data_IF_165387678041
#
_entry.id   IF_165387678041
#
_cell.length_a   1.000
_cell.length_b   1.000
_cell.length_c   1.000
_cell.angle_alpha   90.00
_cell.angle_beta   90.00
_cell.angle_gamma   90.00
#
_symmetry.space_group_name_H-M   'P 1'
#
loop_
_entity.id
_entity.type
_entity.pdbx_description
1 polymer ?
#
# COMPACT_ATOMS: atom_id res chain seq x y z
N UNK A 1 -23.87 8.27 6.33
CA UNK A 1 -22.93 8.26 7.06
C UNK A 1 -21.91 9.15 7.04
N UNK A 2 -21.55 9.91 8.28
CA UNK A 2 -20.69 10.96 8.47
C UNK A 2 -19.76 10.88 9.55
N UNK A 3 -18.35 11.39 8.84
CA UNK A 3 -17.68 10.98 9.91
C UNK A 3 -17.16 9.55 10.60
N UNK A 4 -16.93 8.66 9.48
CA UNK A 4 -16.54 7.29 10.08
C UNK A 4 -14.89 7.09 10.29
N UNK A 5 -14.14 7.14 11.74
CA UNK A 5 -13.21 6.94 12.38
C UNK A 5 -12.46 5.53 12.96
N UNK A 6 -13.14 4.28 12.18
CA UNK A 6 -13.19 3.09 12.03
C UNK A 6 -12.61 2.62 11.12
N UNK A 7 -11.22 2.18 11.18
CA UNK A 7 -10.74 1.19 9.74
C UNK A 7 -11.57 0.37 8.98
N UNK A 8 -12.15 -0.41 10.01
CA UNK A 8 -12.97 -1.55 9.69
C UNK A 8 -14.65 -1.78 10.75
N UNK A 9 -15.62 -1.50 10.10
CA UNK A 9 -16.89 -1.56 10.92
C UNK A 9 -17.71 -2.51 10.26
N UNK A 10 -18.98 -2.94 10.73
CA UNK A 10 -20.12 -3.35 10.33
C UNK A 10 -21.55 -2.67 10.60
N UNK A 11 -21.85 -2.20 9.30
CA UNK A 11 -23.48 -1.52 9.67
C UNK A 11 -24.44 -2.41 8.95
N UNK A 12 -25.04 -2.30 10.30
CA UNK A 12 -26.73 -3.14 10.42
C UNK A 12 -27.56 -2.07 10.23
N UNK A 13 -27.81 -2.92 8.78
CA UNK A 13 -29.63 -2.72 8.44
C UNK A 13 -30.50 -3.51 8.99
N UNK A 14 -31.81 -3.02 9.32
CA UNK A 14 -32.63 -4.17 9.76
C UNK A 14 -34.08 -3.87 9.00
N UNK A 15 -35.04 -4.42 9.03
CA UNK A 15 -36.21 -4.62 8.83
C UNK A 15 -37.20 -5.35 9.47
N UNK A 16 -38.72 -4.94 9.47
CA UNK A 16 -39.43 -5.53 9.89
C UNK A 16 -40.95 -5.64 9.27
N UNK A 17 -41.74 -6.85 9.02
CA UNK A 17 -42.39 -6.90 8.20
C UNK A 17 -43.45 -8.17 8.71
N UNK A 18 -44.41 -8.45 8.85
CA UNK A 18 -45.33 -9.16 9.25
C UNK A 18 -44.97 -9.75 10.72
N UNK A 19 -44.78 -8.99 12.09
CA UNK A 19 -43.55 -9.63 12.98
C UNK A 19 -42.39 -10.22 12.76
N UNK A 20 -42.28 -10.76 11.62
CA UNK A 20 -40.38 -10.67 11.66
C UNK A 20 -39.41 -9.99 10.97
N UNK A 21 -38.07 -9.74 12.10
CA UNK A 21 -37.25 -8.89 11.69
C UNK A 21 -36.40 -9.53 10.69
N UNK A 22 -35.81 -9.02 9.84
CA UNK A 22 -34.55 -9.55 9.17
C UNK A 22 -33.56 -8.55 9.23
N UNK A 23 -32.45 -8.96 9.41
CA UNK A 23 -30.86 -8.06 9.89
C UNK A 23 -30.34 -8.46 8.60
N UNK A 24 -29.64 -7.29 8.17
CA UNK A 24 -28.46 -7.39 6.82
C UNK A 24 -27.27 -6.55 7.17
N UNK A 25 -26.37 -7.52 7.27
CA UNK A 25 -24.79 -6.74 7.72
C UNK A 25 -23.83 -6.39 6.42
N UNK A 26 -23.19 -5.52 6.15
CA UNK A 26 -22.77 -5.36 5.03
C UNK A 26 -21.17 -4.42 6.11
N UNK A 27 -20.28 -5.19 5.48
CA UNK A 27 -18.53 -4.41 6.06
C UNK A 27 -18.59 -3.05 5.57
N UNK A 28 -17.83 -2.17 6.39
CA UNK A 28 -17.62 -0.67 6.00
C UNK A 28 -15.98 -0.92 6.10
N UNK A 29 -14.97 -0.38 4.94
CA UNK A 29 -13.89 -0.42 5.28
C UNK A 29 -13.58 1.15 4.58
N UNK A 30 -12.62 1.48 5.14
CA UNK A 30 -11.92 3.19 5.46
C UNK A 30 -11.17 2.90 4.23
N UNK A 31 -10.19 3.85 3.09
CA UNK A 31 -9.19 3.84 2.79
C UNK A 31 -8.69 5.26 2.89
N UNK A 32 -7.31 5.05 3.16
CA UNK A 32 -6.17 6.04 3.28
C UNK A 32 -4.89 6.11 2.13
N UNK A 33 -4.79 7.22 1.63
CA UNK A 33 -3.27 7.01 1.16
C UNK A 33 -2.54 7.16 1.93
N UNK A 34 -0.63 6.89 1.45
CA UNK A 34 0.06 6.53 1.84
C UNK A 34 0.25 8.07 2.92
N UNK A 35 0.28 8.30 4.07
CA UNK A 35 1.22 9.28 4.87
C UNK A 35 2.67 9.88 4.23
N UNK A 36 3.16 8.79 3.57
CA UNK A 36 5.15 9.27 3.42
C UNK A 36 5.10 7.52 2.76
N UNK A 37 6.00 8.17 1.32
CA UNK A 37 6.61 7.39 0.80
C UNK A 37 8.22 7.41 0.71
N UNK A 38 8.84 6.53 0.82
CA UNK A 38 10.63 7.38 0.85
C UNK A 38 11.23 6.28 0.96
N UNK A 39 12.10 6.22 -0.33
CA UNK A 39 12.87 5.72 -0.72
C UNK A 39 14.21 6.09 0.72
N UNK A 40 15.14 4.67 0.97
CA UNK A 40 16.37 4.90 1.55
C UNK A 40 17.45 5.63 1.02
N UNK A 41 18.14 6.57 1.11
CA UNK A 41 19.56 7.00 1.11
C UNK A 41 20.24 5.78 0.13
N UNK A 42 20.08 6.02 -1.45
CA UNK A 42 21.06 5.35 -2.73
C UNK A 42 22.58 6.27 -2.22
N UNK A 43 23.85 5.32 -2.06
CA UNK A 43 24.97 6.09 -2.01
C UNK A 43 25.35 5.76 -3.82
N UNK A 44 26.64 6.66 -3.54
CA UNK A 44 27.09 6.48 -5.10
C UNK A 44 27.89 5.44 -4.77
N UNK A 45 27.67 4.62 -6.36
CA UNK A 45 27.71 3.18 -6.56
C UNK A 45 28.80 3.41 -8.33
N UNK A 46 29.60 2.25 -7.79
CA UNK A 46 31.30 2.06 -8.69
C UNK A 46 29.93 1.01 -10.03
N UNK A 47 30.14 1.53 -11.40
CA UNK A 47 29.08 0.69 -12.25
C UNK A 47 30.13 -0.87 -11.70
N UNK A 48 28.93 -1.88 -12.09
CA UNK A 48 28.98 -3.09 -11.58
C UNK A 48 28.68 -3.58 -10.46
N UNK A 49 28.91 -2.71 -9.68
CA UNK A 49 28.44 -3.01 -7.91
C UNK A 49 26.90 -3.35 -7.98
N UNK A 50 26.25 -4.27 -7.47
CA UNK A 50 25.10 -4.56 -6.93
C UNK A 50 24.58 -3.61 -5.69
N UNK A 51 23.48 -2.73 -5.34
CA UNK A 51 22.80 -2.22 -4.09
C UNK A 51 21.49 -3.03 -4.08
N UNK A 52 21.30 -2.53 -2.99
CA UNK A 52 19.36 -3.53 -2.46
C UNK A 52 18.66 -1.73 -2.80
N UNK A 53 17.76 -1.76 -3.04
CA UNK A 53 17.03 -0.45 -3.17
C UNK A 53 15.97 -0.73 -1.99
N UNK A 54 15.90 -0.10 -1.00
CA UNK A 54 14.20 -0.07 0.16
C UNK A 54 13.61 1.08 0.03
N UNK A 55 12.60 1.13 -0.68
CA UNK A 55 11.11 2.26 -0.40
C UNK A 55 10.69 1.55 0.91
N UNK A 56 9.78 2.67 1.64
CA UNK A 56 8.97 2.57 2.57
C UNK A 56 7.82 2.98 2.39
N UNK A 57 6.71 2.66 2.18
CA UNK A 57 5.18 3.38 1.72
C UNK A 57 4.53 3.36 3.51
N UNK A 58 4.53 4.26 4.52
CA UNK A 58 3.99 4.45 5.87
C UNK A 58 2.66 4.80 5.60
N UNK A 59 1.73 4.31 6.75
CA UNK A 59 0.44 4.63 6.86
C UNK A 59 -0.94 4.78 5.91
N UNK A 60 -0.39 3.78 4.60
CA UNK A 60 -1.38 3.18 3.99
C UNK A 60 -2.54 2.54 4.29
N UNK A 61 -3.93 2.18 3.86
CA UNK A 61 -4.90 1.83 4.47
C UNK A 61 -6.19 1.46 3.49
N UNK A 62 -5.96 0.00 3.13
CA UNK A 62 -5.28 -1.30 3.48
C UNK A 62 -4.64 -1.35 2.38
N UNK A 63 -3.57 -1.58 3.25
CA UNK A 63 -2.37 -2.13 2.22
C UNK A 63 -2.57 -3.14 1.03
N UNK A 64 -3.75 -4.20 1.04
CA UNK A 64 -3.88 -4.78 0.02
C UNK A 64 -4.40 -4.35 -1.66
N UNK A 65 -4.92 -2.77 -0.94
CA UNK A 65 -5.36 -1.71 -2.14
C UNK A 65 -3.87 -1.53 -2.92
N UNK A 66 -2.76 -1.23 -2.49
CA UNK A 66 -1.69 -0.54 -2.95
C UNK A 66 -0.63 -1.68 -4.02
N UNK A 67 0.29 -0.72 -4.92
CA UNK A 67 0.67 -1.19 -5.85
C UNK A 67 1.63 -0.59 -5.92
N UNK A 68 2.94 -0.75 -5.74
CA UNK A 68 4.38 0.15 -5.36
C UNK A 68 4.80 -0.26 -6.68
N UNK A 69 5.46 0.62 -7.77
CA UNK A 69 6.49 1.02 -8.68
C UNK A 69 7.70 1.89 -8.10
N UNK A 70 9.00 0.71 -8.33
CA UNK A 70 10.04 1.69 -8.25
C UNK A 70 10.38 1.58 -9.69
N UNK A 71 10.84 2.85 -10.01
CA UNK A 71 11.55 3.90 -11.07
C UNK A 71 12.59 4.21 -11.51
N UNK A 72 13.66 3.67 -12.28
CA UNK A 72 14.49 4.41 -12.45
C UNK A 72 14.73 5.61 -13.58
N UNK A 73 15.03 7.01 -13.56
CA UNK A 73 14.39 8.24 -14.09
C UNK A 73 13.38 8.29 -14.43
N UNK A 74 13.08 8.68 -15.44
CA UNK A 74 11.52 9.24 -16.13
C UNK A 74 10.42 8.02 -16.58
N UNK A 75 11.15 6.45 -16.21
CA UNK A 75 10.42 5.68 -16.28
C UNK A 75 11.00 4.28 -17.11
N UNK A 76 11.97 4.03 -16.58
CA UNK A 76 12.29 2.74 -16.56
C UNK A 76 12.13 1.66 -15.12
N UNK A 77 10.94 0.94 -15.75
CA UNK A 77 10.21 0.50 -14.40
C UNK A 77 11.18 -1.14 -13.70
N UNK A 78 11.63 -0.79 -12.39
CA UNK A 78 12.53 -1.57 -11.81
C UNK A 78 11.59 -2.74 -11.27
N UNK A 79 10.91 -2.43 -10.85
CA UNK A 79 10.20 -3.33 -10.26
C UNK A 79 8.70 -3.03 -9.85
N UNK A 80 7.58 -4.19 -10.09
CA UNK A 80 5.74 -3.99 -9.09
C UNK A 80 6.19 -4.71 -8.45
N UNK A 81 5.04 -4.21 -7.30
CA UNK A 81 4.88 -4.73 -6.12
C UNK A 81 3.60 -4.81 -5.70
N UNK A 82 2.94 -5.42 -5.45
CA UNK A 82 0.96 -5.72 -4.85
C UNK A 82 1.07 -6.50 -3.51
N UNK A 83 0.47 -6.21 -2.65
CA UNK A 83 0.20 -6.39 -0.94
C UNK A 83 -0.77 -6.62 -1.06
N UNK A 84 -1.69 -7.70 -1.87
CA UNK A 84 -2.92 -8.88 -1.96
C UNK A 84 -3.19 -9.49 -0.47
N UNK A 85 -2.19 -10.27 -0.09
CA UNK A 85 -1.73 -11.13 0.91
C UNK A 85 -1.97 -10.58 2.35
N UNK A 86 -1.92 -9.13 2.70
CA UNK A 86 -2.40 -8.61 3.62
C UNK A 86 -3.93 -8.33 3.70
N UNK A 87 -4.22 -8.87 5.58
CA UNK A 87 -5.46 -8.47 5.48
C UNK A 87 -5.97 -7.62 6.42
N UNK A 88 -4.62 -6.51 6.93
CA UNK A 88 -5.26 -5.95 7.71
C UNK A 88 -5.83 -4.43 7.02
N UNK A 89 -7.16 -3.77 7.63
CA UNK A 89 -8.23 -2.61 7.49
C UNK A 89 -7.45 -1.77 7.52
N UNK A 90 -6.53 -1.22 8.92
CA UNK A 90 -5.68 -0.59 9.46
C UNK A 90 -4.58 0.25 8.54
N UNK A 91 -3.68 1.26 9.31
CA UNK A 91 -2.85 1.35 8.18
C UNK A 91 -1.80 0.99 8.44
N UNK A 92 -0.58 0.72 7.39
CA UNK A 92 0.24 -0.32 8.17
C UNK A 92 1.58 0.30 7.16
N UNK A 93 2.39 -0.06 7.62
CA UNK A 93 4.12 0.28 6.66
C UNK A 93 4.41 -1.02 5.97
N UNK A 94 4.88 -1.01 4.64
CA UNK A 94 4.83 -1.74 4.27
C UNK A 94 6.70 -1.56 3.46
N UNK A 95 6.94 -2.47 3.12
CA UNK A 95 8.77 -2.22 2.11
C UNK A 95 8.40 -2.85 1.01
N UNK A 96 9.31 -1.99 -0.24
CA UNK A 96 9.78 -2.67 -1.32
C UNK A 96 11.12 -2.80 -1.47
N UNK A 97 11.79 -4.19 -1.76
CA UNK A 97 13.28 -4.25 -2.15
C UNK A 97 13.38 -4.57 -3.64
N UNK A 98 14.28 -4.18 -4.08
CA UNK A 98 14.85 -4.09 -5.50
C UNK A 98 16.35 -4.63 -5.63
N UNK A 99 16.67 -5.06 -6.14
CA UNK A 99 17.99 -5.35 -6.37
C UNK A 99 18.71 -4.99 -7.61
N UNK A 100 19.70 -3.75 -7.46
CA UNK A 100 20.01 -2.95 -8.64
C UNK A 100 21.33 -2.84 -9.13
N UNK A 101 21.72 -3.33 -9.89
CA UNK A 101 22.73 -3.15 -10.43
C UNK A 101 23.53 -2.17 -11.13
N UNK A 102 24.67 -1.52 -10.43
CA UNK A 102 24.55 0.02 -11.34
C UNK A 102 25.36 -0.02 -12.83
N UNK A 103 24.77 1.00 -13.79
CA UNK A 103 25.26 0.92 -15.50
C UNK A 103 25.59 1.92 -15.21
N UNK A 104 26.61 2.16 -16.26
CA UNK A 104 27.11 3.51 -16.87
C UNK A 104 26.37 4.48 -16.82
N UNK A 105 25.33 4.11 -17.79
CA UNK A 105 23.66 4.91 -18.02
C UNK A 105 22.54 4.92 -17.26
N UNK A 106 23.00 4.47 -15.97
CA UNK A 106 21.85 4.89 -15.04
C UNK A 106 22.29 5.94 -14.23
N UNK A 107 21.95 6.90 -14.63
CA UNK A 107 21.81 8.99 -14.02
C UNK A 107 20.70 8.29 -13.22
N UNK A 108 21.21 9.70 -11.98
CA UNK A 108 20.31 10.02 -10.76
C UNK A 108 19.52 11.03 -11.05
#
# INVERSE_FOLDING_TARGET
>A
LLNVTEWNSSVLGYYSCFQERKVVTTKLTVYSAPELVVLEPVPALAVGTSQELRCHVVGAAPARSLEVTLQLGEGEMLSKKTFLQHRQDEPETVEVTHRLTAQRWHHG
#
